data_IF_913825254621
#
_entry.id   IF_913825254621
#
_cell.length_a   1.000
_cell.length_b   1.000
_cell.length_c   1.000
_cell.angle_alpha   90.00
_cell.angle_beta   90.00
_cell.angle_gamma   90.00
#
_symmetry.space_group_name_H-M   'P 1'
#
loop_
_entity.id
_entity.type
_entity.pdbx_description
1 polymer ?
#
# COMPACT_ATOMS: atom_id res chain seq x y z
N UNK A 1 -0.27 -3.30 -17.09
CA UNK A 1 -0.72 -3.55 -16.12
C UNK A 1 -1.35 -1.79 -15.82
N UNK A 2 -2.14 -1.93 -14.87
CA UNK A 2 -3.48 -1.06 -14.98
C UNK A 2 -3.30 -0.14 -13.04
N UNK A 3 -3.13 0.81 -12.69
CA UNK A 3 -2.93 0.82 -11.52
C UNK A 3 -3.79 0.65 -10.54
N UNK A 4 -4.44 0.62 -9.10
CA UNK A 4 -5.36 -0.53 -8.39
C UNK A 4 -5.36 0.76 -7.25
N UNK A 5 -6.34 1.20 -6.73
CA UNK A 5 -6.42 1.48 -5.33
C UNK A 5 -7.31 0.43 -4.46
N UNK A 6 -7.16 0.48 -3.32
CA UNK A 6 -7.40 0.24 -1.91
C UNK A 6 -7.11 0.64 -0.91
N UNK A 7 -7.81 0.68 0.38
CA UNK A 7 -7.11 0.94 1.78
C UNK A 7 -6.67 2.17 1.52
N UNK A 8 -6.74 3.49 1.26
CA UNK A 8 -6.04 4.43 1.22
C UNK A 8 -4.95 4.41 0.87
N UNK A 9 -4.56 3.78 -0.55
CA UNK A 9 -3.22 3.82 -1.26
C UNK A 9 -3.45 3.16 -2.76
N UNK A 10 -2.36 3.82 -3.45
CA UNK A 10 -2.53 3.40 -5.08
C UNK A 10 -1.48 2.51 -5.41
N UNK A 11 -1.70 1.66 -6.01
CA UNK A 11 -0.35 1.16 -6.38
C UNK A 11 -0.04 0.78 -7.88
N UNK A 12 0.84 1.35 -8.11
CA UNK A 12 1.12 1.46 -9.90
C UNK A 12 2.50 0.69 -9.66
N UNK A 13 2.12 -0.30 -10.74
CA UNK A 13 3.60 -1.46 -11.02
C UNK A 13 3.95 -0.93 -13.16
N UNK A 14 5.09 -0.65 -13.03
CA UNK A 14 5.90 -0.71 -14.15
C UNK A 14 6.44 -2.10 -14.39
N UNK A 15 6.28 -1.44 -15.51
CA UNK A 15 6.99 -3.43 -16.50
C UNK A 15 8.35 -3.23 -16.08
N UNK A 16 8.58 -2.21 -15.22
CA UNK A 16 10.55 -2.94 -15.00
C UNK A 16 10.47 -3.09 -13.79
N UNK A 17 9.51 -4.46 -13.46
CA UNK A 17 9.46 -4.51 -12.01
C UNK A 17 9.42 -3.67 -10.69
N UNK A 18 9.38 -2.38 -11.09
CA UNK A 18 9.10 -1.12 -10.02
C UNK A 18 7.25 -1.02 -9.85
N UNK A 19 7.25 -1.34 -8.56
CA UNK A 19 5.60 -1.19 -8.18
C UNK A 19 5.62 -0.30 -6.96
N UNK A 20 5.30 1.04 -7.24
CA UNK A 20 4.88 2.05 -6.06
C UNK A 20 3.85 1.75 -5.81
N UNK A 21 3.86 2.39 -4.84
CA UNK A 21 2.70 2.60 -3.59
C UNK A 21 2.74 3.78 -2.59
N UNK A 22 1.61 4.79 -2.85
CA UNK A 22 1.06 6.37 -3.14
C UNK A 22 0.09 5.88 -2.31
N UNK A 23 -0.57 7.10 -0.84
CA UNK A 23 -1.25 7.79 -0.50
C UNK A 23 -2.20 8.19 -1.54
N UNK A 24 -3.35 7.75 -1.05
CA UNK A 24 -4.60 8.41 -1.90
C UNK A 24 -5.43 9.22 -1.34
N UNK A 25 -4.84 10.23 -0.89
CA UNK A 25 -4.66 11.80 -0.18
C UNK A 25 -4.62 12.74 -1.12
N UNK A 26 -5.71 14.07 -0.67
CA UNK A 26 -5.19 15.06 -1.36
C UNK A 26 -3.69 15.62 -1.73
N UNK A 27 -2.70 15.07 -0.79
CA UNK A 27 -1.17 15.61 -0.72
C UNK A 27 -0.76 14.19 -1.42
N UNK A 28 -0.92 14.07 -1.87
CA UNK A 28 -0.66 12.13 -2.20
C UNK A 28 0.81 12.10 -2.03
N UNK A 29 1.50 11.33 -1.68
CA UNK A 29 2.81 10.98 -0.28
C UNK A 29 2.94 9.23 -1.28
N UNK A 30 4.14 9.47 -1.52
CA UNK A 30 5.15 7.94 -1.83
C UNK A 30 5.43 7.33 -0.38
N UNK A 31 4.51 6.27 -0.16
CA UNK A 31 4.83 5.34 1.30
C UNK A 31 5.69 3.93 1.02
N UNK A 32 5.77 3.80 0.05
CA UNK A 32 6.91 2.85 -0.61
C UNK A 32 7.51 2.28 -2.11
N UNK A 33 8.37 1.90 -2.29
CA UNK A 33 8.69 1.53 -3.70
C UNK A 33 8.98 -0.17 -3.54
N UNK A 34 8.89 -1.26 -4.02
CA UNK A 34 9.17 -2.32 -4.25
C UNK A 34 9.76 -2.43 -5.48
N UNK A 35 11.13 -2.90 -5.38
CA UNK A 35 11.61 -3.90 -6.81
C UNK A 35 11.80 -5.24 -6.58
N UNK A 36 11.20 -5.72 -7.64
CA UNK A 36 11.32 -7.05 -8.08
C UNK A 36 12.39 -7.14 -9.00
N UNK A 37 12.87 -8.07 -9.51
CA UNK A 37 13.57 -8.66 -10.73
C UNK A 37 12.92 -9.84 -11.92
N UNK A 38 11.65 -8.65 -12.46
CA UNK A 38 11.32 -9.16 -13.37
C UNK A 38 10.11 -8.63 -14.50
N UNK A 39 9.42 -8.94 -15.00
CA UNK A 39 8.94 -8.32 -15.98
C UNK A 39 7.10 -8.27 -16.03
N UNK A 40 6.57 -7.15 -15.48
CA UNK A 40 5.39 -7.26 -15.36
C UNK A 40 3.79 -6.86 -16.38
N UNK A 41 3.17 -7.15 -16.60
CA UNK A 41 1.93 -6.94 -18.28
C UNK A 41 1.29 -6.96 -16.93
N UNK A 42 0.81 -7.60 -16.16
CA UNK A 42 -0.35 -7.79 -15.19
C UNK A 42 -1.22 -7.17 -14.63
N UNK A 43 -1.68 -6.59 -14.16
CA UNK A 43 -2.52 -5.20 -13.02
C UNK A 43 -2.08 -6.26 -11.55
N UNK A 44 -1.88 -5.40 -10.44
CA UNK A 44 -1.90 -5.61 -9.28
C UNK A 44 -3.53 -6.74 -8.71
N UNK A 45 -3.23 -7.66 -7.79
CA UNK A 45 -4.32 -7.79 -6.96
C UNK A 45 -3.85 -7.81 -5.67
N UNK A 46 -5.01 -7.34 -4.86
CA UNK A 46 -5.48 -6.98 -3.65
C UNK A 46 -5.78 -8.26 -2.72
N UNK A 47 -5.74 -9.15 -1.89
CA UNK A 47 -6.03 -9.91 -0.75
C UNK A 47 -5.49 -9.63 0.73
N UNK A 48 -6.49 -9.05 1.70
CA UNK A 48 -6.36 -8.82 2.70
C UNK A 48 -5.11 -7.94 2.55
N UNK A 49 -3.89 -7.86 3.52
CA UNK A 49 -3.08 -6.97 3.42
C UNK A 49 -1.86 -7.31 2.57
N UNK A 50 -1.95 -8.34 1.30
CA UNK A 50 -1.04 -8.79 0.73
C UNK A 50 -1.33 -8.16 -0.62
N UNK A 51 -0.32 -8.03 -1.76
CA UNK A 51 -0.17 -7.64 -3.13
C UNK A 51 0.51 -8.82 -3.85
N UNK A 52 -0.08 -9.35 -5.06
CA UNK A 52 0.15 -9.83 -5.29
C UNK A 52 0.26 -9.69 -6.93
N UNK A 53 1.49 -9.71 -7.19
CA UNK A 53 2.15 -9.22 -8.74
C UNK A 53 2.46 -10.85 -9.35
N UNK A 54 1.78 -10.33 -10.90
CA UNK A 54 2.47 -11.95 -11.56
C UNK A 54 3.10 -11.44 -12.61
N UNK A 55 4.56 -11.89 -12.16
CA UNK A 55 5.60 -11.83 -13.38
C UNK A 55 5.47 -12.60 -14.81
N UNK A 56 6.52 -12.33 -15.23
CA UNK A 56 6.68 -13.46 -16.06
C UNK A 56 7.22 -15.05 -15.80
N UNK A 57 7.96 -14.42 -14.75
CA UNK A 57 8.78 -15.97 -14.38
C UNK A 57 8.21 -16.18 -12.96
N UNK A 58 7.55 -15.87 -11.70
CA UNK A 58 7.32 -15.71 -10.53
C UNK A 58 5.55 -15.18 -10.47
N UNK A 59 4.96 -15.38 -9.67
CA UNK A 59 3.64 -15.11 -9.43
C UNK A 59 4.55 -14.76 -7.30
N UNK A 60 4.71 -13.40 -7.08
CA UNK A 60 4.86 -13.05 -6.35
C UNK A 60 4.07 -12.73 -4.96
N UNK A 61 4.14 -12.56 -3.64
CA UNK A 61 3.23 -12.12 -2.99
C UNK A 61 4.17 -11.33 -1.78
N UNK A 62 3.48 -10.13 -1.84
CA UNK A 62 4.18 -9.34 -1.01
C UNK A 62 3.38 -8.14 -0.05
N UNK A 63 3.60 -8.66 1.10
CA UNK A 63 3.26 -7.54 2.54
C UNK A 63 3.87 -6.87 3.46
N UNK A 64 3.12 -5.41 4.06
CA UNK A 64 4.13 -4.53 4.93
C UNK A 64 4.03 -5.16 6.05
N UNK A 65 5.74 -5.73 6.26
CA UNK A 65 5.98 -6.21 7.30
C UNK A 65 5.86 -4.95 8.65
N UNK A 66 5.07 -5.43 9.64
CA UNK A 66 4.29 -4.70 10.81
C UNK A 66 5.70 -4.78 11.61
N UNK A 67 6.51 -4.45 11.79
CA UNK A 67 7.12 -4.49 13.60
C UNK A 67 5.51 -4.42 14.34
N UNK A 68 5.78 -5.55 15.57
CA UNK A 68 4.35 -5.53 16.67
C UNK A 68 4.34 -4.37 17.13
N UNK A 69 5.35 -2.93 16.80
CA UNK A 69 4.97 -1.82 18.01
C UNK A 69 3.96 -0.88 17.91
N UNK A 70 3.35 -1.13 16.94
CA UNK A 70 2.52 0.00 16.45
C UNK A 70 1.38 -0.07 16.60
N UNK A 71 0.51 -0.03 17.98
CA UNK A 71 -1.03 0.28 18.36
C UNK A 71 -0.54 1.87 18.21
N UNK A 72 -1.39 2.04 17.30
CA UNK A 72 -1.55 3.31 17.77
C UNK A 72 -2.91 3.69 18.82
N UNK A 73 -3.19 4.20 20.07
CA UNK A 73 -4.50 4.09 20.30
C UNK A 73 -5.21 5.67 19.82
N UNK A 74 -6.29 5.01 19.11
CA UNK A 74 -7.51 5.54 19.23
C UNK A 74 -7.92 5.96 20.08
N UNK A 75 -7.42 6.48 21.15
CA UNK A 75 -8.21 8.14 21.61
C UNK A 75 -9.64 8.25 21.30
N UNK A 76 -10.57 7.70 22.41
CA UNK A 76 -12.07 8.43 22.14
C UNK A 76 -12.01 9.85 21.79
N UNK A 77 -13.04 10.82 21.17
CA UNK A 77 -13.08 11.94 21.69
C UNK A 77 -14.50 12.20 22.46
N UNK A 78 -13.87 12.85 23.58
CA UNK A 78 -14.26 13.26 24.59
C UNK A 78 -14.30 14.71 25.03
N UNK A 79 -15.37 15.17 24.23
CA UNK A 79 -16.14 16.27 24.74
C UNK A 79 -15.78 17.61 25.20
N UNK A 80 -16.37 18.57 24.45
CA UNK A 80 -16.25 19.99 24.85
C UNK A 80 -16.33 19.76 26.31
N UNK A 81 -15.35 20.36 27.49
CA UNK A 81 -16.24 21.28 28.22
C UNK A 81 -15.45 22.68 28.39
N UNK A 82 -15.96 23.84 28.03
CA UNK A 82 -15.62 25.43 28.60
C UNK A 82 -15.33 25.36 29.77
N UNK A 83 -14.31 26.37 30.22
CA UNK A 83 -14.57 26.83 31.69
C UNK A 83 -13.08 28.00 31.23
N UNK A 84 -14.00 29.30 31.82
CA UNK A 84 -13.79 30.45 32.37
C UNK A 84 -12.71 31.79 32.00
#
# INVERSE_FOLDING_TARGET
ASPVGAADRIYITSREGITLVMSNAEDSKLLSVNRLNDVFSASPALVGNQLFLRGEKFLYCLEKNVSPATFQNEGEPSSQSQNK
#
